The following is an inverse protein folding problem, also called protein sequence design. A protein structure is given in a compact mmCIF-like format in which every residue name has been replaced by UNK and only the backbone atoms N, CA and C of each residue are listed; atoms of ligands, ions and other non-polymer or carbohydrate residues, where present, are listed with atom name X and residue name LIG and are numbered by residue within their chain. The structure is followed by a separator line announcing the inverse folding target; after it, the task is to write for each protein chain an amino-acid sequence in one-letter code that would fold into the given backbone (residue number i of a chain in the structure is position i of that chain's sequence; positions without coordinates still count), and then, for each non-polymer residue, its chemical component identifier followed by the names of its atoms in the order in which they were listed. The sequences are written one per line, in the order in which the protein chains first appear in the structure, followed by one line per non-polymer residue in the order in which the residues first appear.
data_IF_766595837353
#
_entry.id   IF_766595837353
#
_cell.length_a   1.000
_cell.length_b   1.000
_cell.length_c   1.000
_cell.angle_alpha   90.00
_cell.angle_beta   90.00
_cell.angle_gamma   90.00
#
_symmetry.space_group_name_H-M   'P 1'
#
loop_
_entity.id
_entity.type
_entity.pdbx_description
1 polymer ?
#
# COMPACT_ATOMS: atom_id res chain seq x y z
N UNK A 1 4.91 52.32 3.56
CA UNK A 1 4.12 50.87 3.03
C UNK A 1 4.85 50.14 3.94
N UNK A 2 3.77 49.19 5.01
CA UNK A 2 4.52 47.90 5.32
C UNK A 2 4.35 46.76 4.58
N UNK A 3 5.76 46.22 4.55
CA UNK A 3 5.51 45.18 3.87
C UNK A 3 4.32 44.34 4.38
N UNK A 4 3.54 43.73 3.71
CA UNK A 4 2.54 42.58 4.18
C UNK A 4 3.65 41.46 5.29
N UNK A 5 2.70 40.70 6.09
CA UNK A 5 3.03 39.69 6.77
C UNK A 5 3.85 38.58 5.74
N UNK A 6 4.68 37.86 5.45
CA UNK A 6 5.23 36.73 4.81
C UNK A 6 4.24 35.67 4.42
N UNK A 7 4.18 35.23 3.22
CA UNK A 7 2.81 34.45 3.30
C UNK A 7 3.43 33.12 3.99
N UNK A 8 2.69 32.31 4.32
CA UNK A 8 3.36 31.36 5.53
C UNK A 8 3.64 30.17 4.21
N UNK A 9 4.95 29.80 4.01
CA UNK A 9 4.87 28.71 2.91
C UNK A 9 4.28 27.42 3.67
N UNK A 10 3.03 27.27 2.90
CA UNK A 10 1.94 26.10 3.34
C UNK A 10 2.71 24.48 3.10
N UNK A 11 3.17 23.67 4.08
CA UNK A 11 3.77 22.86 3.78
C UNK A 11 2.68 21.48 3.85
N UNK A 12 3.50 21.00 2.81
CA UNK A 12 2.74 19.39 2.82
C UNK A 12 2.58 18.30 4.07
N UNK A 13 1.39 18.07 4.11
CA UNK A 13 1.06 17.09 5.61
C UNK A 13 0.75 15.52 5.07
N UNK A 14 1.73 14.87 5.29
CA UNK A 14 1.88 13.80 5.18
C UNK A 14 2.14 12.51 6.32
N UNK A 15 0.72 11.98 6.43
CA UNK A 15 0.62 11.20 7.91
C UNK A 15 -0.38 10.23 7.57
N UNK A 16 0.11 8.90 8.38
CA UNK A 16 -0.63 7.18 8.41
C UNK A 16 -2.70 8.26 7.94
N UNK A 17 -2.95 9.05 8.58
CA UNK A 17 -4.42 9.39 8.61
C UNK A 17 -4.68 10.53 7.52
N UNK A 18 -3.76 11.45 6.81
CA UNK A 18 -4.00 12.70 6.19
C UNK A 18 -2.81 12.82 5.39
N UNK A 19 -3.33 13.12 4.24
CA UNK A 19 -2.25 13.45 2.64
C UNK A 19 -2.86 14.70 2.24
N UNK A 20 -2.49 15.88 2.62
CA UNK A 20 -2.35 17.41 1.56
C UNK A 20 -1.12 17.90 1.17
N UNK A 21 -1.22 18.51 0.12
CA UNK A 21 -0.18 18.97 -1.08
C UNK A 21 -0.22 20.64 -0.33
N UNK A 22 0.59 21.33 -0.82
CA UNK A 22 0.82 22.82 -0.25
C UNK A 22 0.16 23.12 -0.91
N UNK A 23 -0.69 24.05 -0.68
CA UNK A 23 -1.51 25.50 -1.44
C UNK A 23 -2.72 24.13 -2.37
N UNK A 24 -3.63 25.37 -3.14
CA UNK A 24 -4.54 24.71 -3.77
C UNK A 24 -4.25 24.49 -5.09
N UNK A 25 -4.28 22.95 -5.37
CA UNK A 25 -3.89 22.26 -6.65
C UNK A 25 -2.44 22.34 -6.73
N UNK A 26 -2.01 22.24 -5.63
CA UNK A 26 -0.22 21.58 -5.46
C UNK A 26 -0.04 20.21 -5.71
N UNK A 27 1.09 19.90 -5.59
CA UNK A 27 1.27 18.16 -5.82
C UNK A 27 2.69 17.79 -4.64
N UNK A 28 2.74 16.96 -4.03
CA UNK A 28 3.41 16.24 -3.21
C UNK A 28 4.58 16.30 -3.89
N UNK A 29 6.08 16.86 -3.16
CA UNK A 29 7.08 16.64 -2.99
C UNK A 29 7.69 15.71 -2.65
N UNK A 30 7.93 14.87 -3.02
CA UNK A 30 8.54 13.20 -2.70
C UNK A 30 9.98 13.40 -2.57
N UNK A 31 10.45 14.25 -2.90
CA UNK A 31 12.26 14.45 -2.67
C UNK A 31 12.26 14.99 -1.84
N UNK A 32 11.73 16.28 -1.21
CA UNK A 32 11.32 16.59 0.14
C UNK A 32 10.91 15.79 1.08
N UNK A 33 9.71 14.66 0.97
CA UNK A 33 9.41 13.37 2.15
C UNK A 33 10.77 12.44 2.20
N UNK A 34 11.39 12.48 0.96
CA UNK A 34 12.74 11.57 1.43
C UNK A 34 13.38 12.06 2.78
N UNK A 35 13.91 13.43 2.44
CA UNK A 35 14.90 14.29 3.01
C UNK A 35 14.47 14.51 4.67
N UNK A 36 12.66 14.48 4.72
CA UNK A 36 12.31 14.53 5.93
C UNK A 36 12.28 13.71 6.83
N UNK A 37 12.40 12.49 5.63
CA UNK A 37 11.95 11.03 6.72
C UNK A 37 13.10 10.13 6.73
N UNK A 38 13.96 10.77 5.81
CA UNK A 38 15.79 9.97 6.18
C UNK A 38 15.59 9.20 5.13
N UNK A 39 15.04 8.66 4.05
CA UNK A 39 14.72 7.58 3.64
C UNK A 39 15.75 7.39 2.25
N UNK A 40 15.94 6.24 1.52
CA UNK A 40 17.34 6.53 0.26
C UNK A 40 16.17 6.55 -0.76
N UNK A 41 16.68 7.28 -1.72
CA UNK A 41 16.32 6.84 -3.39
C UNK A 41 16.48 5.48 -3.55
N UNK A 42 15.14 4.86 -4.16
CA UNK A 42 15.40 3.41 -5.24
C UNK A 42 15.85 4.22 -6.47
N UNK A 43 16.77 4.08 -6.79
CA UNK A 43 17.59 4.59 -8.57
C UNK A 43 17.55 3.52 -9.19
N UNK A 44 17.92 3.71 -10.34
CA UNK A 44 18.09 2.54 -11.66
C UNK A 44 19.68 1.42 -11.10
N UNK A 45 20.55 2.03 -10.29
CA UNK A 45 21.35 0.39 -10.20
C UNK A 45 20.99 0.04 -8.89
N UNK A 46 19.79 0.77 -8.04
CA UNK A 46 18.79 -0.78 -7.49
C UNK A 46 18.23 -1.29 -7.86
N UNK A 47 17.22 -0.90 -9.13
CA UNK A 47 16.16 -1.37 -9.90
C UNK A 47 17.10 -2.53 -10.45
N UNK A 48 18.24 -2.52 -11.26
CA UNK A 48 19.15 -3.27 -11.71
C UNK A 48 19.68 -4.50 -10.98
N UNK A 49 19.76 -4.08 -9.96
CA UNK A 49 20.39 -5.15 -8.60
C UNK A 49 18.80 -6.24 -8.54
N UNK A 50 18.50 -5.41 -8.20
CA UNK A 50 16.55 -6.32 -7.96
C UNK A 50 16.62 -7.49 -9.43
N UNK A 51 16.52 -6.36 -10.35
CA UNK A 51 16.36 -7.83 -11.62
C UNK A 51 17.51 -8.79 -12.24
N UNK A 52 18.56 -8.61 -11.35
CA UNK A 52 19.79 -9.58 -11.24
C UNK A 52 19.57 -10.48 -10.77
N UNK A 53 19.30 -10.14 -8.72
CA UNK A 53 19.44 -11.09 -8.08
C UNK A 53 18.38 -11.88 -8.19
N UNK A 54 16.73 -11.33 -8.68
CA UNK A 54 15.89 -12.28 -8.63
C UNK A 54 15.68 -13.13 -10.06
N UNK A 55 16.30 -12.68 -11.05
CA UNK A 55 16.27 -13.11 -12.53
C UNK A 55 15.35 -12.63 -13.51
N UNK A 56 14.64 -11.71 -12.65
CA UNK A 56 13.13 -11.41 -13.34
C UNK A 56 13.29 -9.95 -13.77
N UNK A 57 12.34 -9.66 -14.79
CA UNK A 57 12.41 -8.38 -15.20
C UNK A 57 11.80 -7.32 -14.00
N UNK A 58 11.99 -5.95 -14.45
CA UNK A 58 11.90 -5.75 -12.80
C UNK A 58 10.08 -4.58 -12.95
N UNK A 59 9.63 -5.06 -11.77
CA UNK A 59 8.16 -4.73 -11.76
C UNK A 59 7.95 -3.34 -12.59
N UNK A 60 7.13 -3.34 -13.05
CA UNK A 60 6.39 -1.75 -13.88
C UNK A 60 6.85 -0.56 -12.43
N UNK A 61 6.33 -0.72 -11.62
CA UNK A 61 5.93 0.29 -10.30
C UNK A 61 7.72 0.57 -9.87
N UNK A 62 8.81 -0.06 -10.45
CA UNK A 62 9.96 0.53 -10.05
C UNK A 62 11.25 1.00 -11.19
N UNK A 63 10.25 0.52 -12.48
CA UNK A 63 10.98 1.03 -13.52
C UNK A 63 10.12 2.26 -13.94
N UNK A 64 9.03 2.77 -13.35
CA UNK A 64 8.26 3.95 -13.39
C UNK A 64 8.31 5.07 -11.62
N UNK A 65 9.36 4.58 -11.19
CA UNK A 65 9.79 5.23 -9.86
C UNK A 65 8.27 5.49 -9.20
N UNK A 66 7.63 4.55 -9.28
CA UNK A 66 6.05 4.03 -8.34
C UNK A 66 6.53 3.92 -6.62
N UNK A 67 7.67 3.08 -7.23
CA UNK A 67 8.15 2.56 -5.38
C UNK A 67 9.47 3.66 -5.51
N UNK A 68 10.17 4.02 -4.71
CA UNK A 68 10.84 5.57 -4.92
C UNK A 68 11.69 5.79 -4.21
N UNK A 69 11.56 4.90 -2.88
CA UNK A 69 12.24 4.94 -1.27
C UNK A 69 12.25 3.78 -0.92
N UNK A 70 13.51 3.76 -0.26
CA UNK A 70 13.40 2.56 0.70
C UNK A 70 14.51 3.02 1.76
N UNK A 71 14.60 1.51 2.34
CA UNK A 71 15.78 1.76 3.75
C UNK A 71 16.38 0.17 3.96
N UNK A 72 17.56 0.00 3.37
CA UNK A 72 18.49 -1.53 3.14
C UNK A 72 17.88 -2.63 2.64
N UNK A 73 17.53 -2.90 1.42
CA UNK A 73 16.68 -3.86 0.70
C UNK A 73 18.05 -4.84 0.33
N UNK A 74 19.02 -5.30 -0.09
CA UNK A 74 19.57 -6.10 -0.79
C UNK A 74 21.20 -6.53 -0.33
N UNK A 75 20.91 -5.72 0.71
CA UNK A 75 22.52 -6.70 1.02
C UNK A 75 22.52 -8.14 1.94
N UNK A 76 21.34 -8.09 3.03
CA UNK A 76 20.73 -9.46 3.19
C UNK A 76 20.75 -10.44 2.32
N UNK A 77 19.53 -10.21 1.15
CA UNK A 77 19.52 -11.18 0.04
C UNK A 77 20.81 -11.56 -0.62
N UNK A 78 21.83 -10.61 -0.89
CA UNK A 78 23.16 -10.68 -1.90
C UNK A 78 24.04 -11.87 -0.41
N UNK A 79 23.72 -11.50 0.45
CA UNK A 79 24.54 -12.78 1.33
C UNK A 79 23.98 -14.30 1.44
N UNK A 80 23.14 -14.65 0.68
CA UNK A 80 22.47 -15.45 1.05
C UNK A 80 21.13 -15.96 2.36
N UNK A 81 21.11 -14.25 3.52
CA UNK A 81 20.77 -14.50 4.81
C UNK A 81 18.59 -14.67 4.00
N UNK A 82 18.16 -15.54 4.63
CA UNK A 82 16.57 -15.50 4.08
C UNK A 82 16.02 -14.29 4.91
N UNK A 83 14.65 -13.49 4.60
CA UNK A 83 13.51 -13.05 5.13
C UNK A 83 12.32 -12.83 4.66
N UNK A 84 11.44 -12.45 5.17
CA UNK A 84 10.52 -11.61 4.88
C UNK A 84 9.62 -10.98 4.73
N UNK A 85 8.45 -10.86 4.44
CA UNK A 85 7.64 -9.88 3.44
C UNK A 85 6.50 -9.55 4.65
N UNK A 86 6.34 -8.25 4.87
CA UNK A 86 5.36 -7.85 6.03
C UNK A 86 4.41 -6.29 5.37
N UNK A 87 3.19 -6.56 5.00
CA UNK A 87 2.61 -5.66 4.69
C UNK A 87 0.89 -5.61 5.33
N UNK A 88 0.38 -4.59 5.79
CA UNK A 88 -1.00 -4.61 6.21
C UNK A 88 -1.94 -3.73 5.83
N UNK A 89 -3.03 -3.67 6.33
CA UNK A 89 -4.31 -2.76 5.37
C UNK A 89 -5.03 -2.62 6.61
N UNK A 90 -5.71 -1.64 6.96
CA UNK A 90 -6.74 -1.14 8.03
C UNK A 90 -8.55 -1.70 7.03
N UNK A 91 -8.90 -2.37 7.38
CA UNK A 91 -10.32 -2.42 6.92
C UNK A 91 -11.27 -1.50 7.25
N UNK A 92 -11.50 -0.50 6.53
CA UNK A 92 -12.54 0.64 6.54
C UNK A 92 -13.72 0.94 6.32
N UNK A 93 -13.66 0.03 5.10
CA UNK A 93 -14.70 0.20 3.66
C UNK A 93 -15.13 -1.32 3.16
N UNK A 94 -16.40 -1.76 2.97
CA UNK A 94 -16.49 -3.20 2.40
C UNK A 94 -15.36 -4.29 1.34
N UNK A 95 -14.81 -2.73 0.21
CA UNK A 95 -14.19 -2.94 -0.84
C UNK A 95 -13.14 -2.43 -0.45
N UNK A 96 -12.01 -3.14 -1.30
CA UNK A 96 -10.41 -2.29 -1.51
C UNK A 96 -11.05 -0.96 -3.16
N UNK A 97 -9.93 -0.08 -2.89
CA UNK A 97 -9.70 0.58 -4.06
C UNK A 97 -8.69 0.57 -4.72
N UNK A 98 -8.47 1.10 -6.41
CA UNK A 98 -6.83 0.85 -6.74
C UNK A 98 -5.65 1.13 -6.10
N UNK A 99 -5.93 2.85 -5.45
CA UNK A 99 -4.84 2.88 -4.60
C UNK A 99 -4.25 1.54 -3.32
N UNK A 100 -5.28 0.64 -2.66
CA UNK A 100 -4.91 -0.20 -2.00
C UNK A 100 -4.32 -1.14 -2.57
N UNK A 101 -4.30 -1.25 -4.32
CA UNK A 101 -3.80 -2.32 -4.89
C UNK A 101 -2.66 -2.01 -4.79
N UNK A 102 -1.75 -0.70 -4.86
CA UNK A 102 -0.57 -0.80 -5.51
C UNK A 102 0.51 -1.50 -4.38
N UNK A 103 0.05 -0.99 -2.86
CA UNK A 103 1.27 -2.13 -2.10
C UNK A 103 1.04 -3.34 -2.50
N UNK A 104 -0.38 -4.26 -2.11
CA UNK A 104 -0.41 -5.61 -3.04
C UNK A 104 -0.09 -6.42 -3.90
N UNK A 105 -0.26 -5.67 -5.08
CA UNK A 105 0.50 -5.91 -6.32
C UNK A 105 1.86 -5.82 -6.38
N UNK A 106 2.50 -5.12 -5.79
CA UNK A 106 4.18 -4.93 -5.89
C UNK A 106 4.55 -5.79 -4.52
N UNK A 107 3.79 -6.18 -3.36
CA UNK A 107 4.21 -7.24 -2.53
C UNK A 107 4.52 -8.51 -2.94
N UNK A 108 3.30 -9.11 -3.82
CA UNK A 108 3.04 -10.24 -4.88
C UNK A 108 4.52 -10.58 -5.50
N UNK A 109 4.87 -9.33 -6.40
CA UNK A 109 5.90 -9.34 -7.47
C UNK A 109 6.80 -9.66 -6.52
N UNK A 110 6.89 -8.93 -5.31
CA UNK A 110 8.52 -9.55 -4.28
C UNK A 110 8.12 -10.51 -3.55
N UNK A 111 6.90 -11.55 -3.33
CA UNK A 111 6.75 -13.29 -3.21
C UNK A 111 7.59 -13.64 -3.98
N UNK A 112 7.19 -13.33 -5.31
CA UNK A 112 7.17 -14.72 -6.50
C UNK A 112 8.69 -14.34 -6.71
N UNK A 113 9.18 -13.13 -6.60
CA UNK A 113 10.71 -12.93 -6.91
C UNK A 113 11.47 -13.07 -5.87
N UNK A 114 11.46 -12.90 -4.36
CA UNK A 114 12.32 -13.70 -3.77
C UNK A 114 11.78 -15.37 -3.25
N UNK A 115 11.03 -15.74 -3.33
CA UNK A 115 10.58 -16.70 -2.80
C UNK A 115 10.54 -16.50 -1.35
N UNK A 116 9.80 -15.97 -0.58
CA UNK A 116 10.17 -15.44 0.45
C UNK A 116 8.41 -15.57 1.18
N UNK A 117 8.85 -15.82 2.69
CA UNK A 117 7.21 -15.84 2.90
C UNK A 117 6.52 -14.72 3.09
N UNK A 118 5.49 -14.58 3.49
CA UNK A 118 4.84 -13.21 3.71
C UNK A 118 3.77 -13.10 4.83
N UNK A 119 3.70 -12.06 5.72
CA UNK A 119 2.83 -11.84 6.97
C UNK A 119 1.88 -10.44 6.00
N UNK A 120 0.46 -10.81 6.19
CA UNK A 120 -0.57 -9.30 6.18
C UNK A 120 -1.23 -9.63 7.21
N UNK A 121 -0.80 -8.29 7.86
CA UNK A 121 -1.96 -7.72 9.14
C UNK A 121 -3.18 -6.59 8.59
N UNK A 122 -4.20 -7.45 9.19
CA UNK A 122 -5.97 -7.11 9.12
C UNK A 122 -6.16 -5.97 10.35
N UNK A 123 -5.67 -4.74 10.70
CA UNK A 123 -5.53 -3.74 11.69
C UNK A 123 -7.22 -3.22 12.00
N UNK A 124 -8.16 -4.95 12.07
CA UNK A 124 -9.62 -4.84 12.67
C UNK A 124 -9.52 -3.96 14.37
N UNK A 125 -8.69 -4.36 14.54
CA UNK A 125 -8.63 -3.58 16.16
C UNK A 125 -8.28 -1.81 16.03
N UNK A 126 -7.70 -1.45 15.61
CA UNK A 126 -7.60 -0.10 14.99
C UNK A 126 -8.68 0.94 14.33
N UNK A 127 -9.35 -0.34 14.11
CA UNK A 127 -10.64 0.73 13.18
C UNK A 127 -11.94 0.85 14.51
N UNK A 128 -11.90 -0.35 15.31
CA UNK A 128 -12.90 0.21 16.08
C UNK A 128 -12.13 1.12 17.19
N UNK A 129 -11.36 1.89 17.43
CA UNK A 129 -10.84 2.68 17.78
C UNK A 129 -10.80 4.47 17.46
N UNK A 130 -10.86 4.03 15.88
CA UNK A 130 -11.21 4.99 15.21
C UNK A 130 -12.19 5.67 14.23
N UNK A 131 -13.13 4.40 14.47
CA UNK A 131 -14.30 4.59 13.72
C UNK A 131 -14.98 3.83 14.65
N UNK A 132 -16.66 4.46 14.65
CA UNK A 132 -17.55 3.97 15.15
C UNK A 132 -18.08 2.67 14.71
N UNK A 133 -18.32 1.52 14.73
CA UNK A 133 -17.62 0.08 14.32
C UNK A 133 -17.46 -0.63 15.60
N UNK A 134 -18.71 -1.59 15.26
CA UNK A 134 -19.13 -2.63 15.88
C UNK A 134 -17.52 -3.60 15.79
N UNK A 135 -17.35 -4.63 16.90
CA UNK A 135 -16.48 -6.10 16.83
C UNK A 135 -16.67 -6.33 15.71
N UNK A 136 -18.00 -7.02 15.43
CA UNK A 136 -18.76 -7.97 14.79
C UNK A 136 -18.14 -7.33 12.98
N UNK A 137 -18.81 -5.71 12.89
CA UNK A 137 -18.23 -5.21 12.05
C UNK A 137 -17.15 -4.96 11.48
N UNK A 138 -16.26 -4.78 12.11
CA UNK A 138 -14.61 -5.03 11.96
C UNK A 138 -14.09 -6.12 11.45
N UNK A 139 -14.81 -7.38 12.11
CA UNK A 139 -14.30 -8.69 11.54
C UNK A 139 -14.81 -9.02 10.45
N UNK A 140 -16.45 -8.29 10.28
CA UNK A 140 -16.43 -8.88 8.90
C UNK A 140 -15.73 -8.24 7.65
N UNK A 141 -15.54 -6.70 7.74
CA UNK A 141 -14.72 -5.77 7.21
C UNK A 141 -13.42 -6.58 6.86
N UNK A 142 -12.63 -7.11 7.78
CA UNK A 142 -11.40 -7.93 7.55
C UNK A 142 -11.83 -9.21 7.32
N UNK A 143 -12.45 -9.55 6.89
CA UNK A 143 -13.04 -11.12 6.67
C UNK A 143 -12.65 -10.56 4.30
N UNK A 144 -13.84 -9.61 4.45
CA UNK A 144 -14.10 -9.21 3.05
C UNK A 144 -13.09 -8.20 2.51
N UNK A 145 -11.98 -7.91 3.32
CA UNK A 145 -10.61 -7.35 2.67
C UNK A 145 -9.72 -8.58 2.60
N UNK A 146 -10.24 -9.32 3.48
CA UNK A 146 -8.64 -10.77 2.90
C UNK A 146 -9.41 -11.54 1.55
N UNK A 147 -10.46 -11.38 1.23
CA UNK A 147 -11.02 -12.10 -0.05
C UNK A 147 -10.03 -11.12 -1.27
N UNK A 148 -10.54 -9.65 -1.22
CA UNK A 148 -9.74 -8.59 -1.81
C UNK A 148 -8.01 -8.77 -2.28
N UNK A 149 -7.41 -9.04 -0.96
CA UNK A 149 -6.20 -9.68 -0.92
C UNK A 149 -5.45 -10.56 -1.50
N UNK A 150 -6.72 -11.69 -1.59
CA UNK A 150 -6.46 -13.22 -1.64
C UNK A 150 -6.29 -12.87 -3.23
N UNK A 151 -7.29 -12.00 -3.93
CA UNK A 151 -7.42 -11.98 -5.48
C UNK A 151 -6.61 -11.31 -6.00
N UNK A 152 -5.45 -10.74 -5.74
CA UNK A 152 -4.22 -10.49 -6.16
C UNK A 152 -3.34 -11.26 -6.29
N UNK A 153 -3.63 -12.62 -6.03
CA UNK A 153 -2.93 -13.87 -6.07
C UNK A 153 -2.03 -14.26 -5.25
N UNK A 154 -1.75 -14.24 -4.45
CA UNK A 154 -0.91 -14.93 -3.19
C UNK A 154 -0.89 -15.83 -3.15
N UNK A 155 0.64 -16.52 -3.21
CA UNK A 155 0.73 -17.68 -2.77
C UNK A 155 -0.05 -18.32 -1.00
N UNK A 156 -0.84 -19.46 -1.25
CA UNK A 156 -1.20 -19.87 0.35
C UNK A 156 -0.46 -20.80 0.90
N UNK A 157 0.87 -21.35 0.41
CA UNK A 157 1.95 -22.19 0.83
C UNK A 157 3.12 -21.15 2.04
N UNK A 158 2.61 -19.81 1.33
CA UNK A 158 3.93 -18.61 1.78
C UNK A 158 3.24 -17.21 2.15
N UNK A 159 1.58 -17.41 2.49
CA UNK A 159 1.10 -16.39 2.83
C UNK A 159 0.28 -16.78 4.24
N UNK A 160 0.52 -15.56 5.36
CA UNK A 160 -0.05 -15.74 6.26
C UNK A 160 -0.96 -14.59 6.37
N UNK A 161 -2.11 -14.37 6.67
CA UNK A 161 -3.00 -13.03 6.56
C UNK A 161 -3.43 -12.85 8.66
N UNK A 162 -3.39 -12.32 9.17
CA UNK A 162 -3.55 -11.83 10.57
C UNK A 162 -5.14 -11.19 11.06
N UNK A 163 -5.82 -11.19 11.64
CA UNK A 163 -6.40 -9.88 12.29
C UNK A 163 -6.31 -10.03 13.85
N UNK A 164 -5.49 -8.49 13.72
CA UNK A 164 -5.33 -8.54 15.41
C UNK A 164 -6.58 -8.47 16.84
N UNK A 165 -7.39 -8.88 16.24
CA UNK A 165 -8.40 -9.62 16.78
C UNK A 165 -8.23 -10.80 17.52
N UNK A 166 -7.68 -11.45 16.77
CA UNK A 166 -8.05 -13.01 16.55
C UNK A 166 -6.66 -13.13 17.33
N UNK A 167 -5.35 -12.53 16.97
CA UNK A 167 -4.35 -12.53 17.57
C UNK A 167 -3.87 -12.03 18.27
N UNK A 168 -3.96 -10.85 18.84
CA UNK A 168 -4.30 -10.74 20.54
C UNK A 168 -4.73 -11.32 21.60
N UNK A 169 -5.71 -11.89 21.47
CA UNK A 169 -6.42 -12.75 22.30
C UNK A 169 -5.71 -13.72 22.21
N UNK A 170 -5.08 -14.55 21.39
CA UNK A 170 -4.44 -15.80 21.44
C UNK A 170 -3.08 -15.72 22.11
N UNK A 171 -2.05 -13.95 22.23
CA UNK A 171 -1.09 -14.21 22.61
C UNK A 171 -1.15 -13.28 23.98
N UNK A 172 -1.73 -12.39 24.19
CA UNK A 172 -1.42 -11.41 24.95
C UNK A 172 -2.67 -11.69 26.57
N UNK A 173 -3.82 -12.05 25.54
CA UNK A 173 -5.48 -11.72 26.18
C UNK A 173 -6.27 -11.01 26.93
N UNK A 174 -5.61 -9.96 25.91
CA UNK A 174 -6.48 -8.56 26.01
C UNK A 174 -7.75 -8.58 25.12
N UNK A 175 -8.62 -7.17 26.29
CA UNK A 175 -9.89 -7.66 25.49
C UNK A 175 -9.94 -5.72 25.01
N UNK A 176 -10.72 -5.86 23.67
CA UNK A 176 -11.09 -4.87 22.82
C UNK A 176 -11.48 -3.66 23.81
N UNK A 177 -11.96 -3.59 25.23
CA UNK A 177 -12.73 -2.77 25.96
C UNK A 177 -11.87 -1.89 27.07
N UNK A 178 -10.18 -1.94 26.42
CA UNK A 178 -9.28 -1.33 27.06
C UNK A 178 -9.20 0.26 26.48
N UNK A 179 -9.63 1.09 26.83
CA UNK A 179 -9.23 2.73 26.54
C UNK A 179 -8.13 3.48 25.86
N UNK A 180 -6.67 2.51 26.72
CA UNK A 180 -5.59 3.02 26.56
C UNK A 180 -5.34 2.32 24.64
N UNK A 181 -6.01 1.47 24.10
CA UNK A 181 -5.88 0.97 23.21
C UNK A 181 -5.06 1.97 22.12
N UNK A 182 -6.25 3.29 22.10
CA UNK A 182 -5.07 4.25 20.78
C UNK A 182 -3.58 4.53 21.00
N UNK A 183 -2.97 4.59 22.38
CA UNK A 183 -1.78 4.79 22.86
C UNK A 183 -0.75 3.59 22.31
N UNK A 184 -1.71 2.60 22.50
CA UNK A 184 -0.74 1.31 22.17
C UNK A 184 -0.87 0.54 20.78
N UNK A 185 -1.83 1.09 20.13
CA UNK A 185 -1.76 0.83 18.84
C UNK A 185 -0.73 0.48 17.75
N UNK A 186 0.50 2.08 18.02
CA UNK A 186 1.88 1.95 17.06
C UNK A 186 2.71 0.50 17.27
N UNK A 187 2.82 -0.20 19.01
CA UNK A 187 3.16 -1.48 19.46
C UNK A 187 2.72 -2.63 18.38
N UNK A 188 1.23 -2.30 18.04
CA UNK A 188 0.57 -3.63 17.51
C UNK A 188 1.27 -3.66 16.35
N UNK A 189 1.08 -2.65 15.24
CA UNK A 189 1.62 -2.30 14.30
C UNK A 189 3.04 -2.72 13.72
N UNK A 190 3.80 -2.15 14.71
CA UNK A 190 5.12 -2.81 14.74
C UNK A 190 6.09 -4.04 15.21
N UNK A 191 4.94 -4.69 15.89
CA UNK A 191 5.49 -6.33 16.52
C UNK A 191 5.83 -7.23 14.99
N UNK A 192 4.38 -7.42 13.92
CA UNK A 192 4.51 -8.07 13.01
C UNK A 192 6.24 -7.76 12.47
N UNK A 193 6.83 -6.50 12.21
CA UNK A 193 8.48 -6.35 11.95
C UNK A 193 9.55 -7.66 12.29
N UNK A 194 8.56 -8.08 13.84
CA UNK A 194 9.47 -9.09 14.29
C UNK A 194 9.11 -10.61 14.28
N UNK A 195 10.23 -11.04 14.07
CA UNK A 195 10.02 -12.75 13.70
C UNK A 195 9.38 -13.95 14.73
N UNK A 196 9.44 -12.86 16.30
CA UNK A 196 9.50 -13.56 17.60
C UNK A 196 7.80 -13.63 17.63
N UNK A 197 7.16 -12.46 16.64
CA UNK A 197 5.91 -12.63 16.57
C UNK A 197 4.96 -13.47 16.38
N UNK A 198 5.80 -14.27 15.61
CA UNK A 198 5.49 -15.83 14.87
C UNK A 198 6.18 -16.85 14.69
N UNK A 199 6.02 -17.28 16.22
CA UNK A 199 7.02 -18.99 16.52
C UNK A 199 6.06 -20.04 15.93
N UNK A 200 5.19 -20.04 15.19
CA UNK A 200 4.04 -21.03 14.72
C UNK A 200 4.47 -21.00 13.35
N UNK A 201 5.29 -20.25 12.99
CA UNK A 201 5.63 -19.90 11.46
C UNK A 201 7.01 -20.38 11.45
N UNK A 202 7.98 -19.66 12.50
CA UNK A 202 9.60 -20.14 12.22
C UNK A 202 9.86 -20.90 14.19
N UNK A 203 9.63 -22.04 13.92
CA UNK A 203 9.54 -22.67 15.41
C UNK A 203 11.49 -22.90 15.57
N UNK A 204 12.21 -22.50 14.52
CA UNK A 204 13.90 -23.02 14.83
C UNK A 204 14.74 -21.64 14.52
N UNK A 205 13.77 -20.46 14.14
CA UNK A 205 14.12 -19.31 13.94
C UNK A 205 13.79 -18.30 14.49
N UNK A 206 14.46 -17.00 15.33
CA UNK A 206 14.29 -15.68 15.65
C UNK A 206 14.34 -14.59 15.36
N UNK A 207 15.46 -14.61 14.09
CA UNK A 207 16.49 -13.57 14.23
C UNK A 207 15.92 -13.39 12.41
N UNK A 208 15.05 -13.35 11.42
CA UNK A 208 15.04 -12.88 9.88
C UNK A 208 14.58 -11.58 9.65
N UNK A 209 15.59 -11.58 9.27
CA UNK A 209 15.43 -9.81 8.62
C UNK A 209 13.56 -9.54 8.12
N UNK A 210 13.08 -8.71 8.41
CA UNK A 210 11.68 -8.46 7.48
C UNK A 210 11.97 -7.25 6.61
N UNK A 211 11.12 -7.20 5.15
CA UNK A 211 11.28 -6.67 4.48
C UNK A 211 9.24 -5.79 4.02
N UNK A 212 9.44 -4.53 4.22
CA UNK A 212 7.94 -3.74 4.43
C UNK A 212 8.03 -3.14 2.83
N UNK A 213 6.49 -3.68 2.48
CA UNK A 213 6.18 -2.95 1.06
C UNK A 213 5.23 -2.11 1.70
N UNK A 214 5.24 -0.75 1.61
CA UNK A 214 4.06 0.38 1.48
C UNK A 214 3.74 1.94 1.29
N UNK A 215 3.13 2.65 1.36
CA UNK A 215 3.33 3.56 0.66
C UNK A 215 3.72 4.59 1.81
N UNK A 216 4.04 5.99 1.49
CA UNK A 216 5.38 6.75 2.59
C UNK A 216 4.35 7.20 3.36
N UNK A 217 3.28 7.06 3.52
CA UNK A 217 2.52 7.88 5.03
C UNK A 217 2.02 6.37 5.92
N UNK A 218 3.03 5.56 5.90
CA UNK A 218 2.82 4.11 6.84
C UNK A 218 4.51 4.66 7.45
N UNK A 219 5.67 5.08 6.74
CA UNK A 219 6.70 5.38 7.20
C UNK A 219 6.86 5.62 8.68
N UNK A 220 6.27 6.32 9.34
CA UNK A 220 6.37 6.90 10.86
C UNK A 220 6.18 6.16 11.92
N UNK A 221 5.45 4.82 11.34
CA UNK A 221 5.50 3.82 12.25
C UNK A 221 6.34 2.99 12.19
N UNK A 222 6.87 2.71 11.42
CA UNK A 222 8.25 1.94 10.88
C UNK A 222 9.16 2.43 11.10
N UNK A 223 9.47 3.89 11.05
CA UNK A 223 10.56 4.63 12.04
C UNK A 223 10.92 4.43 13.12
N UNK A 224 9.58 4.41 14.04
CA UNK A 224 9.48 4.39 15.28
C UNK A 224 10.22 3.04 15.63
N UNK A 225 9.55 1.79 14.59
CA UNK A 225 9.92 0.46 14.94
C UNK A 225 11.55 0.42 15.07
N UNK A 226 12.08 1.11 13.86
CA UNK A 226 13.72 0.87 13.86
C UNK A 226 14.27 1.21 14.89
N UNK A 227 13.84 2.79 15.65
CA UNK A 227 14.73 2.98 16.46
C UNK A 227 14.74 1.91 17.92
N UNK A 228 13.54 1.58 18.28
CA UNK A 228 13.34 0.79 19.11
C UNK A 228 13.75 -0.90 18.97
N UNK A 229 14.00 -1.24 17.72
CA UNK A 229 14.50 -2.47 17.37
C UNK A 229 15.89 -2.73 17.89
N UNK A 230 16.95 -2.37 18.15
CA UNK A 230 18.21 -2.52 18.77
C UNK A 230 17.67 -2.65 20.30
N UNK A 231 16.99 -1.49 20.91
CA UNK A 231 16.74 -1.85 22.81
C UNK A 231 16.68 -3.05 22.83
N UNK A 232 15.67 -3.40 21.93
CA UNK A 232 15.58 -5.03 22.13
C UNK A 232 15.92 -5.87 21.58
N UNK A 233 17.30 -5.78 20.78
CA UNK A 233 17.84 -6.56 20.80
C UNK A 233 17.33 -7.48 19.34
N UNK A 234 16.20 -6.28 18.55
CA UNK A 234 16.02 -7.59 17.09
C UNK A 234 16.92 -6.27 16.15
N UNK A 235 16.44 -6.78 14.90
CA UNK A 235 17.33 -6.51 13.40
C UNK A 235 16.38 -5.35 12.84
N UNK A 236 16.48 -4.33 12.74
CA UNK A 236 16.00 -2.96 11.93
C UNK A 236 15.07 -3.72 10.83
N UNK A 237 14.04 -3.75 10.80
CA UNK A 237 12.88 -3.80 9.45
C UNK A 237 13.49 -2.93 8.28
N UNK A 238 13.44 -3.61 7.18
CA UNK A 238 13.70 -2.88 5.75
C UNK A 238 12.86 -1.77 5.18
N UNK A 239 12.25 -1.37 4.65
CA UNK A 239 10.99 -0.71 3.82
C UNK A 239 11.65 -0.31 2.40
N UNK A 240 10.70 -0.91 1.57
CA UNK A 240 10.44 -0.33 0.16
C UNK A 240 9.16 0.65 0.04
N UNK A 241 8.98 1.53 -0.56
CA UNK A 241 7.98 2.71 -0.11
C UNK A 241 7.58 3.10 -1.16
N UNK A 242 6.02 3.24 -1.72
CA UNK A 242 5.16 3.68 -2.74
C UNK A 242 4.91 4.99 -2.81
N UNK A 243 4.74 6.21 -4.13
CA UNK A 243 3.70 7.02 -3.78
C UNK A 243 2.63 7.15 -3.73
N UNK A 244 1.98 7.81 -3.18
CA UNK A 244 0.09 7.39 -3.26
C UNK A 244 -0.17 7.44 -4.62
N UNK A 245 -1.22 7.04 -4.65
CA UNK A 245 -2.51 6.95 -5.85
C UNK A 245 -2.98 8.28 -6.11
N UNK A 246 -3.33 8.67 -6.84
CA UNK A 246 -3.94 10.22 -6.62
C UNK A 246 -5.88 9.87 -6.43
N UNK A 247 -5.95 10.61 -6.17
CA UNK A 247 -7.67 10.64 -6.24
C UNK A 247 -8.04 11.01 -7.50
N UNK A 248 -9.02 10.99 -8.16
CA UNK A 248 -9.52 11.27 -9.66
C UNK A 248 -9.68 12.83 -10.13
N UNK A 249 -9.76 13.44 -8.48
CA UNK A 249 -9.74 14.96 -8.63
C UNK A 249 -8.53 15.54 -9.09
N UNK A 250 -7.29 14.61 -8.66
CA UNK A 250 -6.45 15.18 -8.50
C UNK A 250 -5.15 15.10 -7.87
N UNK A 251 -3.35 15.33 -8.33
CA UNK A 251 -2.81 14.66 -7.33
C UNK A 251 -2.44 15.37 -5.70
N UNK A 252 -3.40 16.37 -5.34
CA UNK A 252 -2.95 17.36 -4.62
C UNK A 252 -3.32 16.03 -3.37
N UNK A 253 -4.06 14.92 -3.13
CA UNK A 253 -4.50 14.31 -2.43
C UNK A 253 -4.48 12.66 -2.73
N UNK A 254 -4.41 11.63 -2.07
CA UNK A 254 -4.64 10.29 -2.22
C UNK A 254 -5.90 9.40 -2.25
N UNK A 255 -6.24 8.92 -3.07
CA UNK A 255 -7.87 8.02 -3.21
C UNK A 255 -8.35 7.93 -1.62
N UNK A 256 -9.42 7.55 -1.28
CA UNK A 256 -9.98 7.89 0.17
C UNK A 256 -11.39 7.32 -0.27
N UNK A 257 -11.51 5.76 1.08
CA UNK A 257 -12.42 5.20 0.96
C UNK A 257 -13.79 6.42 1.67
N UNK A 258 -13.20 7.52 2.33
CA UNK A 258 -14.01 8.50 3.26
C UNK A 258 -14.99 9.33 1.99
N UNK A 259 -14.31 9.50 0.47
CA UNK A 259 -14.86 9.94 -0.69
C UNK A 259 -15.05 9.17 -1.74
N UNK A 260 -16.44 8.56 -2.29
CA UNK A 260 -16.73 7.70 -3.42
C UNK A 260 -16.75 8.31 -4.50
N UNK A 261 -16.29 9.27 -4.77
CA UNK A 261 -16.27 10.19 -6.00
C UNK A 261 -14.78 9.97 -6.50
N UNK A 262 -13.87 10.17 -5.09
CA UNK A 262 -12.59 10.45 -5.49
C UNK A 262 -11.65 8.78 -5.90
N UNK A 263 -12.43 7.79 -5.38
CA UNK A 263 -12.12 6.52 -5.52
C UNK A 263 -12.69 5.61 -6.77
N UNK A 264 -11.97 4.60 -7.40
CA UNK A 264 -12.18 3.68 -8.44
C UNK A 264 -12.26 2.38 -7.35
N UNK A 265 -13.24 1.46 -7.02
CA UNK A 265 -12.97 0.43 -6.44
C UNK A 265 -13.02 -0.52 -6.88
N UNK A 266 -12.80 -1.74 -5.81
CA UNK A 266 -12.99 -3.07 -6.93
C UNK A 266 -14.20 -4.08 -7.23
N UNK A 267 -15.34 -3.47 -6.72
CA UNK A 267 -16.21 -3.28 -7.29
C UNK A 267 -16.97 -3.08 -7.90
N UNK A 268 -16.55 -1.93 -8.72
CA UNK A 268 -17.21 -0.77 -9.95
C UNK A 268 -17.32 -1.74 -11.10
N UNK A 269 -18.26 -1.63 -11.30
CA UNK A 269 -18.62 -2.16 -12.63
C UNK A 269 -18.46 -1.28 -13.87
N UNK A 270 -18.19 -1.85 -15.22
CA UNK A 270 -17.42 -0.69 -16.67
C UNK A 270 -18.50 0.53 -16.78
N UNK A 271 -19.50 0.59 -16.25
CA UNK A 271 -20.50 1.94 -16.36
C UNK A 271 -20.46 3.17 -15.17
N UNK A 272 -19.94 2.31 -13.93
CA UNK A 272 -19.58 3.17 -13.20
C UNK A 272 -17.97 3.50 -12.80
N UNK A 273 -17.08 2.78 -13.71
CA UNK A 273 -15.77 3.14 -14.19
C UNK A 273 -15.80 4.03 -14.94
N UNK A 274 -16.53 3.88 -16.22
CA UNK A 274 -16.70 5.10 -17.31
C UNK A 274 -17.21 6.43 -17.31
N UNK A 275 -18.12 6.35 -16.00
CA UNK A 275 -18.82 7.31 -15.21
C UNK A 275 -17.98 8.35 -14.20
N UNK A 276 -17.17 7.30 -13.54
CA UNK A 276 -16.34 8.04 -12.54
C UNK A 276 -14.78 8.58 -13.48
N UNK A 277 -14.43 8.38 -14.28
CA UNK A 277 -13.20 8.45 -15.11
C UNK A 277 -13.54 9.54 -15.81
N UNK A 278 -14.86 9.61 -16.55
CA UNK A 278 -15.30 10.85 -17.28
C UNK A 278 -15.95 12.49 -16.88
N UNK A 279 -16.16 12.12 -15.14
CA UNK A 279 -16.95 13.26 -14.46
C UNK A 279 -15.81 13.72 -13.39
N UNK A 280 -15.17 13.04 -12.75
CA UNK A 280 -14.11 13.09 -11.93
C UNK A 280 -12.49 13.08 -12.35
N UNK A 281 -12.19 12.36 -12.95
CA UNK A 281 -11.08 12.20 -13.16
C UNK A 281 -10.64 13.75 -13.60
N UNK A 282 -9.24 14.36 -13.08
CA UNK A 282 -8.53 15.85 -13.94
C UNK A 282 -8.66 15.38 -15.23
N UNK A 283 -8.60 16.37 -15.88
CA UNK A 283 -8.76 16.80 -17.18
C UNK A 283 -7.16 17.67 -17.61
N UNK A 284 -5.99 17.58 -17.93
CA UNK A 284 -4.53 18.33 -18.67
C UNK A 284 -5.20 18.68 -20.17
N UNK A 285 -6.15 18.46 -20.38
CA UNK A 285 -6.66 19.24 -21.81
C UNK A 285 -7.74 20.19 -21.74
N UNK A 286 -7.65 20.86 -22.68
CA UNK A 286 -7.88 22.41 -22.96
C UNK A 286 -9.80 22.18 -23.28
N UNK A 287 -10.23 23.30 -23.13
CA UNK A 287 -11.96 23.18 -23.06
C UNK A 287 -12.84 22.88 -24.30
N UNK A 288 -12.04 23.10 -25.47
CA UNK A 288 -12.53 22.14 -26.78
C UNK A 288 -11.40 21.55 -27.22
N UNK A 289 -12.04 21.14 -28.42
CA UNK A 289 -11.02 20.05 -29.57
C UNK A 289 -10.04 21.17 -30.47
N UNK A 290 -10.59 22.18 -30.30
CA UNK A 290 -9.70 22.94 -31.70
C UNK A 290 -8.53 23.95 -30.69
N UNK A 291 -9.16 24.34 -29.28
CA UNK A 291 -8.06 24.73 -28.39
C UNK A 291 -6.98 23.30 -28.38
N UNK A 292 -7.49 22.57 -27.83
CA UNK A 292 -6.75 21.41 -27.54
C UNK A 292 -5.79 20.82 -29.11
N UNK A 293 -6.31 21.08 -29.98
CA UNK A 293 -5.64 20.70 -31.37
C UNK A 293 -4.68 21.91 -31.56
N UNK A 294 -4.80 23.36 -30.86
CA UNK A 294 -4.09 24.52 -31.25
C UNK A 294 -3.63 24.67 -30.47
N UNK A 295 -3.30 24.28 -28.53
CA UNK A 295 -2.47 24.31 -27.71
C UNK A 295 -1.64 23.28 -27.31
N UNK A 296 -2.37 22.54 -27.33
CA UNK A 296 -2.11 20.94 -26.97
C UNK A 296 -2.84 20.99 -26.10
N UNK A 297 -2.73 19.17 -25.35
CA UNK A 297 -2.58 19.39 -23.92
C UNK A 297 -1.22 19.90 -23.21
N UNK A 298 -1.34 20.28 -22.29
CA UNK A 298 0.10 20.24 -21.28
C UNK A 298 0.50 18.98 -21.48
N UNK A 299 2.15 19.05 -21.73
CA UNK A 299 2.92 17.58 -22.17
C UNK A 299 3.34 17.26 -20.80
N UNK A 300 3.86 18.04 -19.89
CA UNK A 300 4.10 17.37 -18.29
C UNK A 300 2.35 16.96 -17.59
N UNK A 301 1.66 17.22 -18.54
CA UNK A 301 0.15 16.43 -18.48
C UNK A 301 -0.47 15.12 -19.61
N UNK A 302 0.56 15.15 -20.66
CA UNK A 302 -0.13 14.78 -22.09
C UNK A 302 1.29 14.36 -22.94
N UNK A 303 2.49 14.50 -22.68
CA UNK A 303 3.51 14.42 -23.44
C UNK A 303 4.07 13.61 -24.71
N UNK A 304 3.08 13.96 -25.70
CA UNK A 304 3.44 13.99 -26.76
C UNK A 304 2.86 13.71 -28.19
N UNK A 305 0.94 15.11 -27.88
CA UNK A 305 0.38 15.37 -28.73
C UNK A 305 -0.44 14.63 -29.58
N UNK A 306 -0.47 13.60 -29.39
CA UNK A 306 -1.69 12.79 -30.64
C UNK A 306 -2.51 12.14 -30.17
N UNK A 307 -3.28 12.28 -28.78
CA UNK A 307 -4.49 12.03 -27.99
C UNK A 307 -5.42 12.74 -27.86
N UNK A 308 -6.88 13.03 -28.13
CA UNK A 308 -7.75 13.92 -27.29
C UNK A 308 -8.08 13.52 -26.14
N UNK A 309 -8.06 14.50 -24.73
CA UNK A 309 -8.49 13.93 -23.59
C UNK A 309 -9.34 12.20 -23.34
N UNK A 310 -10.45 12.85 -24.32
CA UNK A 310 -11.45 11.97 -24.21
C UNK A 310 -10.50 10.24 -24.70
N UNK A 311 -10.29 10.49 -25.89
CA UNK A 311 -9.25 9.47 -26.14
C UNK A 311 -8.44 8.61 -25.04
N UNK A 312 -7.43 9.44 -24.59
CA UNK A 312 -7.07 8.59 -23.04
C UNK A 312 -8.21 8.75 -21.66
N UNK A 313 -9.01 9.19 -21.88
CA UNK A 313 -10.12 8.73 -20.87
C UNK A 313 -10.73 7.49 -21.08
N UNK A 314 -10.94 7.42 -22.94
CA UNK A 314 -11.60 6.10 -23.22
C UNK A 314 -10.22 5.11 -23.01
N UNK A 315 -9.48 4.81 -23.30
CA UNK A 315 -7.94 4.61 -23.04
C UNK A 315 -7.95 3.80 -21.46
N UNK A 316 -8.12 4.47 -20.43
CA UNK A 316 -8.05 4.81 -19.52
C UNK A 316 -9.05 3.55 -18.67
N UNK A 317 -10.26 4.09 -19.59
CA UNK A 317 -11.15 3.30 -18.84
C UNK A 317 -11.65 1.69 -19.02
N UNK A 318 -10.73 1.44 -20.26
CA UNK A 318 -10.39 0.06 -20.98
C UNK A 318 -9.45 -0.80 -20.19
N UNK A 319 -8.62 -0.26 -19.67
CA UNK A 319 -7.73 -0.87 -18.89
C UNK A 319 -7.78 -1.10 -17.34
N UNK A 320 -8.85 -0.03 -16.71
CA UNK A 320 -9.41 0.35 -15.56
C UNK A 320 -10.20 -0.72 -15.37
N UNK A 321 -11.30 -0.99 -16.07
CA UNK A 321 -12.39 -1.84 -16.74
C UNK A 321 -12.14 -3.48 -16.79
N UNK A 322 -10.37 -3.60 -17.52
CA UNK A 322 -10.23 -5.20 -17.77
C UNK A 322 -9.46 -5.53 -16.96
N UNK A 323 -8.84 -4.10 -15.70
CA UNK A 323 -8.07 -4.45 -14.24
C UNK A 323 -8.82 -4.97 -13.46
N UNK A 324 -10.37 -3.99 -13.30
CA UNK A 324 -11.64 -4.42 -12.24
C UNK A 324 -11.65 -5.85 -12.27
N UNK A 325 -12.38 -6.52 -13.76
CA UNK A 325 -12.66 -7.29 -14.33
C UNK A 325 -11.99 -8.39 -14.13
N UNK A 326 -10.67 -8.46 -13.93
CA UNK A 326 -9.42 -9.38 -13.88
C UNK A 326 -9.98 -9.77 -12.37
N UNK A 327 -9.80 -8.58 -10.92
CA UNK A 327 -9.86 -8.95 -9.96
C UNK A 327 -10.91 -9.62 -9.10
N UNK A 328 -12.07 -8.98 -10.00
CA UNK A 328 -13.57 -9.47 -9.68
C UNK A 328 -13.23 -11.25 -9.73
N UNK A 329 -13.14 -11.49 -11.00
CA UNK A 329 -12.83 -13.07 -11.42
C UNK A 329 -12.07 -13.70 -10.77
N UNK A 330 -10.96 -13.15 -10.15
CA UNK A 330 -10.17 -13.77 -8.97
C UNK A 330 -11.13 -13.91 -7.84
N UNK A 331 -11.42 -13.00 -7.33
CA UNK A 331 -12.41 -12.79 -6.16
C UNK A 331 -13.09 -13.68 -5.92
N UNK A 332 -14.11 -14.01 -7.07
CA UNK A 332 -15.21 -14.40 -7.24
C UNK A 332 -15.23 -16.17 -7.03
N UNK A 333 -13.24 -16.71 -7.26
CA UNK A 333 -12.67 -17.94 -7.10
C UNK A 333 -12.23 -17.87 -4.96
N UNK A 334 -12.08 -17.15 -4.55
CA UNK A 334 -12.02 -16.99 -3.13
C UNK A 334 -13.20 -17.98 -2.38
N UNK A 335 -13.12 -18.66 -1.94
CA UNK A 335 -13.78 -19.55 -0.99
C UNK A 335 -13.79 -19.06 0.18
N UNK A 336 -15.00 -19.46 1.22
CA UNK A 336 -14.49 -19.32 2.75
C UNK A 336 -13.54 -20.35 3.24
N UNK A 337 -13.22 -21.53 2.65
CA UNK A 337 -12.42 -22.40 3.51
C UNK A 337 -10.97 -21.96 2.88
N UNK A 338 -10.31 -21.39 1.51
CA UNK A 338 -9.55 -20.41 1.24
C UNK A 338 -9.48 -19.50 1.94
N UNK A 339 -10.17 -18.49 2.47
CA UNK A 339 -9.91 -17.21 3.68
C UNK A 339 -9.95 -18.15 4.61
N UNK A 340 -10.71 -19.13 5.19
CA UNK A 340 -10.06 -19.89 6.59
C UNK A 340 -8.37 -19.96 6.55
N UNK A 341 -8.46 -20.71 5.74
CA UNK A 341 -6.82 -21.64 5.10
C UNK A 341 -5.96 -19.93 4.95
N UNK A 342 -5.94 -19.31 4.79
CA UNK A 342 -5.09 -17.81 4.82
C UNK A 342 -4.94 -17.40 6.19
N UNK A 343 -5.91 -17.56 6.73
CA UNK A 343 -5.94 -16.62 8.20
C UNK A 343 -6.04 -17.88 9.44
N UNK A 344 -5.28 -19.06 8.89
CA UNK A 344 -5.33 -20.19 10.01
C UNK A 344 -3.78 -20.06 10.83
N UNK A 345 -3.76 -20.17 11.93
CA UNK A 345 -2.62 -20.61 12.26
C UNK A 345 -1.90 -21.76 11.79
N UNK A 346 -1.18 -22.04 10.72
CA UNK A 346 -0.55 -23.18 10.49
C UNK A 346 1.17 -23.04 10.64
N UNK A 347 1.77 -24.44 10.37
CA UNK A 347 3.17 -24.32 9.61
C UNK A 347 2.87 -24.30 8.38
N UNK A 348 4.13 -23.49 7.85
CA UNK A 348 4.42 -23.30 6.29
C UNK A 348 5.76 -24.00 6.46
N UNK A 349 6.09 -25.21 5.62
CA UNK A 349 6.73 -26.04 5.84
C UNK A 349 7.68 -25.59 4.34
N UNK A 350 7.00 -24.81 3.39
CA UNK A 350 7.71 -24.71 2.14
C UNK A 350 8.21 -23.63 1.88
N UNK A 351 8.33 -22.27 2.66
CA UNK A 351 8.46 -21.05 2.71
C UNK A 351 9.09 -20.72 2.11
N UNK A 352 10.13 -21.21 1.82
CA UNK A 352 11.82 -20.60 0.77
C UNK A 352 11.96 -21.04 -0.21
N UNK A 353 11.05 -21.89 -0.71
CA UNK A 353 11.33 -22.67 -1.83
C UNK A 353 11.98 -24.12 -1.78
#
# INVERSE_FOLDING_TARGET
MAAGPPCKDVEQVVTPWEVSAPGEGGTIDYDKLMDRFGCNRLDAALVDRIARLTSRPPHRFLRRGIFFAHRRILDLYEAGEKFYLYTGRGPSSEALHLGHLIPFVFTKYLQDAFKVPLVIQLTDDEKILWKNLTIAECKRLAHENAKDIMACGFDIERTFIITDFSYLKGIFGISPEDQIGKVSFPPVQAAPSFLSSFPHLFPDNDQLPCLIPCAIDQDPYFRMTRDVAPKLGFQKPSLIESRFFPALQGESTKMSASDPNSAIYVTDNSKQIKAKVNKYAFSGGQDTVELHRELGANLDEYKAGRMLTGEVKQRLIEVLSELVARHQRARAQATEEMVDAFMAIRPLPNMFG
#
